data_IF_726777607737
#
_entry.id   IF_726777607737
#
_cell.length_a   1.000
_cell.length_b   1.000
_cell.length_c   1.000
_cell.angle_alpha   90.00
_cell.angle_beta   90.00
_cell.angle_gamma   90.00
#
_symmetry.space_group_name_H-M   'P 1'
#
loop_
_entity.id
_entity.type
_entity.pdbx_description
1 polymer ?
#
# COMPACT_ATOMS: atom_id res chain seq x y z
N UNK A 1 16.70 17.97 11.59
CA UNK A 1 15.57 17.30 10.64
C UNK A 1 15.09 17.93 9.39
N UNK A 2 15.10 16.85 8.01
CA UNK A 2 15.34 17.69 6.99
C UNK A 2 13.92 17.53 6.32
N UNK A 3 13.29 18.06 5.63
CA UNK A 3 12.07 18.44 4.87
C UNK A 3 11.50 16.76 5.25
N UNK A 4 12.02 15.57 4.42
CA UNK A 4 11.66 14.53 4.32
C UNK A 4 11.71 13.38 5.76
N UNK A 5 12.28 14.03 6.43
CA UNK A 5 12.31 13.69 7.54
C UNK A 5 10.90 13.63 8.59
N UNK A 6 10.93 15.20 8.83
CA UNK A 6 9.67 15.84 9.27
C UNK A 6 8.10 15.53 8.43
N UNK A 7 8.13 15.23 7.37
CA UNK A 7 6.90 14.63 6.36
C UNK A 7 6.78 13.62 7.12
N UNK A 8 7.65 12.53 6.88
CA UNK A 8 7.60 11.10 7.32
C UNK A 8 7.07 11.14 9.08
N UNK A 9 7.90 11.99 9.80
CA UNK A 9 7.55 11.96 11.45
C UNK A 9 5.87 12.35 11.38
N UNK A 10 5.06 13.61 10.50
CA UNK A 10 3.83 13.85 10.45
C UNK A 10 3.24 12.87 10.10
N UNK A 11 3.52 11.91 8.64
CA UNK A 11 2.62 10.74 8.25
C UNK A 11 2.75 9.82 9.40
N UNK A 12 3.91 9.63 10.10
CA UNK A 12 3.49 8.46 10.95
C UNK A 12 2.58 8.73 12.26
N UNK A 13 2.63 10.10 12.80
CA UNK A 13 1.78 10.42 13.71
C UNK A 13 0.64 10.61 13.63
N UNK A 14 0.21 11.17 12.41
CA UNK A 14 -1.23 10.60 12.02
C UNK A 14 -1.70 8.85 12.08
N UNK A 15 -0.66 8.14 11.20
CA UNK A 15 -1.01 6.46 11.64
C UNK A 15 -1.08 6.31 12.76
N UNK A 16 -0.09 6.71 13.76
CA UNK A 16 -0.19 6.34 15.25
C UNK A 16 -1.40 6.29 15.90
N UNK A 17 -1.80 7.34 15.30
CA UNK A 17 -3.52 7.64 15.89
C UNK A 17 -4.39 6.34 15.79
N UNK A 18 -4.31 5.39 14.42
CA UNK A 18 -5.14 4.72 14.58
C UNK A 18 -5.27 3.43 15.99
N UNK A 19 -6.58 3.56 16.23
CA UNK A 19 -7.17 2.60 17.57
C UNK A 19 -6.96 0.96 17.01
N UNK A 20 -6.85 0.82 15.92
CA UNK A 20 -6.38 -0.83 15.31
C UNK A 20 -5.37 -1.23 15.29
N UNK A 21 -5.24 -2.67 16.11
CA UNK A 21 -4.04 -3.13 16.90
C UNK A 21 -3.10 -4.16 15.87
N UNK A 22 -2.39 -4.17 15.50
CA UNK A 22 -1.74 -5.72 14.58
C UNK A 22 -0.27 -5.92 15.45
N UNK A 23 -0.47 -7.16 15.53
CA UNK A 23 1.02 -8.35 15.76
C UNK A 23 1.71 -8.27 14.70
N UNK A 24 2.92 -7.77 15.25
CA UNK A 24 4.49 -8.02 14.75
C UNK A 24 5.65 -8.09 15.19
N UNK A 25 6.71 -9.02 15.20
CA UNK A 25 7.67 -8.94 16.18
C UNK A 25 7.45 -8.77 17.22
N UNK A 26 6.79 -9.78 17.97
CA UNK A 26 6.30 -9.65 19.94
C UNK A 26 5.39 -8.79 19.56
N UNK A 27 5.04 -7.40 19.09
CA UNK A 27 4.57 -6.02 19.35
C UNK A 27 3.88 -6.20 19.14
N UNK A 28 2.97 -4.97 19.65
CA UNK A 28 1.29 -4.51 18.80
C UNK A 28 1.96 -3.04 18.65
N UNK A 29 1.27 -3.20 17.40
CA UNK A 29 1.36 -1.36 16.58
C UNK A 29 0.01 -0.97 15.98
N UNK A 30 -0.19 0.24 16.44
CA UNK A 30 -1.34 0.87 15.34
C UNK A 30 -1.46 0.42 13.87
N UNK A 31 -2.41 -0.22 13.55
CA UNK A 31 -2.28 -1.06 11.89
C UNK A 31 -1.60 -0.27 10.74
N UNK A 32 -2.61 1.30 10.79
CA UNK A 32 -1.44 1.66 9.82
C UNK A 32 -0.38 1.91 9.52
N UNK A 33 -0.23 2.21 10.87
CA UNK A 33 1.42 2.38 11.36
C UNK A 33 2.08 1.33 11.21
N UNK A 34 1.69 0.13 10.49
CA UNK A 34 2.89 -1.29 10.91
C UNK A 34 2.69 -1.25 9.05
N UNK A 35 1.43 -1.09 8.54
CA UNK A 35 1.24 -0.92 6.72
C UNK A 35 2.07 0.20 6.33
N UNK A 36 2.41 1.37 6.92
CA UNK A 36 3.34 2.38 6.21
C UNK A 36 5.13 2.16 6.49
N UNK A 37 5.30 1.38 7.75
CA UNK A 37 6.85 0.94 8.12
C UNK A 37 7.00 -0.15 7.06
N UNK A 38 6.04 -1.50 6.73
CA UNK A 38 5.97 -2.38 5.73
C UNK A 38 6.24 -1.77 3.79
N UNK A 39 5.67 -0.58 3.62
CA UNK A 39 5.58 0.21 2.54
C UNK A 39 6.94 0.64 2.62
N UNK A 40 7.85 1.45 3.28
CA UNK A 40 8.84 1.90 2.96
C UNK A 40 9.94 1.01 3.01
N UNK A 41 10.13 -0.51 4.32
CA UNK A 41 10.60 -1.37 4.16
C UNK A 41 10.94 -1.96 2.71
N UNK A 42 9.72 -2.13 2.48
CA UNK A 42 9.40 -2.82 0.95
C UNK A 42 9.75 -2.14 -0.21
N UNK A 43 9.70 -0.62 -0.29
CA UNK A 43 10.07 0.26 -1.64
C UNK A 43 11.64 0.04 -1.00
N UNK A 44 12.21 0.35 0.40
CA UNK A 44 13.80 0.50 0.15
C UNK A 44 14.52 -1.00 -0.43
N UNK A 45 14.14 -2.17 -0.15
CA UNK A 45 14.44 -3.33 -0.72
C UNK A 45 14.21 -3.24 -2.49
N UNK A 46 13.05 -2.92 -2.98
CA UNK A 46 12.50 -3.07 -4.53
C UNK A 46 13.07 -2.26 -5.52
N UNK A 47 13.47 -0.83 -4.73
CA UNK A 47 13.81 0.60 -5.11
C UNK A 47 14.62 1.37 -4.58
N UNK A 48 15.86 0.89 -4.66
CA UNK A 48 16.60 1.45 -2.99
C UNK A 48 17.17 2.78 -4.08
N UNK A 49 17.14 3.53 -4.91
CA UNK A 49 17.13 4.68 -5.51
C UNK A 49 15.98 5.56 -5.42
N UNK A 50 15.30 5.02 -5.07
CA UNK A 50 13.85 5.86 -5.17
C UNK A 50 13.54 6.81 -4.25
N UNK A 51 13.47 8.17 -5.07
CA UNK A 51 13.20 9.53 -4.99
C UNK A 51 12.16 9.70 -3.95
N UNK A 52 12.73 10.87 -3.35
CA UNK A 52 11.66 11.40 -1.89
C UNK A 52 10.45 11.47 -1.76
N UNK A 53 10.31 12.11 -2.90
CA UNK A 53 8.13 11.88 -3.21
C UNK A 53 7.69 10.23 -3.17
N UNK A 54 8.14 9.73 -3.97
CA UNK A 54 7.91 8.15 -4.01
C UNK A 54 8.05 7.77 -2.72
N UNK A 55 8.99 7.82 -2.05
CA UNK A 55 9.07 7.08 -0.80
C UNK A 55 8.10 7.87 0.19
N UNK A 56 7.58 8.81 0.09
CA UNK A 56 6.34 9.65 0.77
C UNK A 56 5.27 9.17 0.45
N UNK A 57 5.09 9.01 -0.87
CA UNK A 57 3.65 8.55 -1.36
C UNK A 57 3.25 6.54 -1.04
N UNK A 58 4.60 6.17 -0.82
CA UNK A 58 4.27 4.98 -0.61
C UNK A 58 4.02 4.74 1.10
N UNK A 59 5.25 5.45 2.16
CA UNK A 59 4.71 5.99 3.53
C UNK A 59 3.64 6.25 4.16
N UNK A 60 3.06 6.82 3.01
CA UNK A 60 1.41 8.18 2.92
C UNK A 60 0.22 6.87 2.50
N UNK A 61 0.48 5.57 1.82
CA UNK A 61 -0.33 5.03 1.08
C UNK A 61 -1.60 4.56 1.64
N UNK A 62 -1.63 4.47 2.78
CA UNK A 62 -3.60 4.68 3.62
C UNK A 62 -3.05 5.32 4.59
N UNK A 63 -2.28 6.46 4.56
CA UNK A 63 -2.60 7.37 5.78
C UNK A 63 -3.88 7.72 6.38
N UNK A 64 -4.19 7.82 7.39
CA UNK A 64 -5.51 8.03 7.74
C UNK A 64 -6.22 7.38 7.92
N UNK A 65 -6.05 5.89 7.57
CA UNK A 65 -7.67 4.75 6.60
C UNK A 65 -8.54 4.31 7.28
N UNK A 66 -8.36 4.74 8.78
CA UNK A 66 -9.37 3.56 9.73
C UNK A 66 -10.12 5.09 9.80
N UNK A 67 -10.32 6.12 9.50
CA UNK A 67 -10.68 7.41 9.62
C UNK A 67 -12.33 7.08 8.78
N UNK A 68 -12.12 6.25 7.61
CA UNK A 68 -13.63 6.04 6.72
C UNK A 68 -13.47 4.34 6.79
N UNK A 69 -14.21 3.81 7.59
CA UNK A 69 -14.14 2.02 7.81
C UNK A 69 -14.67 1.78 6.64
N UNK A 70 -14.65 0.56 6.11
CA UNK A 70 -15.18 -0.18 4.81
C UNK A 70 -16.84 -0.54 4.85
N UNK A 71 -17.03 -0.57 6.60
CA UNK A 71 -18.83 -0.80 6.95
C UNK A 71 -19.19 0.22 6.81
N UNK A 72 -19.06 1.71 6.60
CA UNK A 72 -20.03 2.47 6.51
C UNK A 72 -20.78 2.35 4.74
N UNK A 73 -20.23 1.78 4.05
CA UNK A 73 -20.61 1.46 2.64
C UNK A 73 -21.47 0.58 2.11
N UNK A 74 -22.14 -0.05 1.42
CA UNK A 74 -22.70 -1.24 0.89
C UNK A 74 -21.92 -2.56 1.08
N UNK A 75 -22.02 -3.60 1.64
CA UNK A 75 -20.71 -4.79 0.98
C UNK A 75 -21.05 -5.37 -0.16
N UNK A 76 -20.97 -4.57 -1.00
CA UNK A 76 -21.53 -4.88 -2.77
C UNK A 76 -20.06 -4.21 -3.46
N UNK A 77 -20.23 -4.64 -4.83
CA UNK A 77 -19.05 -4.18 -6.02
C UNK A 77 -19.01 -2.35 -5.62
N UNK A 78 -20.21 -1.61 -5.65
CA UNK A 78 -20.02 -0.52 -5.88
C UNK A 78 -19.92 0.66 -4.44
N UNK A 79 -20.41 -0.15 -4.14
CA UNK A 79 -19.50 0.87 -2.57
C UNK A 79 -18.19 0.43 -2.03
N UNK A 80 -18.08 -0.49 -2.65
CA UNK A 80 -16.55 -0.79 -2.56
C UNK A 80 -15.83 0.00 -3.28
N UNK A 81 -16.02 0.47 -4.64
CA UNK A 81 -15.66 1.25 -5.19
C UNK A 81 -15.23 2.75 -4.93
N UNK A 82 -16.55 2.85 -4.36
CA UNK A 82 -17.13 4.18 -3.97
C UNK A 82 -15.80 4.54 -2.31
N UNK A 83 -15.26 3.48 -1.88
CA UNK A 83 -14.58 3.80 -0.31
C UNK A 83 -13.63 3.70 -1.31
N UNK A 84 -13.10 3.37 -1.65
CA UNK A 84 -11.82 3.33 -2.39
C UNK A 84 -11.15 4.39 -2.88
N UNK A 85 -12.42 4.68 -3.73
CA UNK A 85 -12.10 6.47 -4.43
C UNK A 85 -12.09 7.54 -3.00
N UNK A 86 -12.98 7.46 -2.25
CA UNK A 86 -12.24 8.29 -1.31
C UNK A 86 -11.38 8.29 -0.32
N UNK A 87 -11.12 7.08 -0.02
CA UNK A 87 -10.00 6.95 0.68
C UNK A 87 -8.46 7.17 -0.38
N UNK A 88 -8.93 7.30 -1.77
CA UNK A 88 -7.86 7.60 -2.44
C UNK A 88 -7.22 9.15 -2.65
N UNK A 89 -8.74 9.76 -2.32
CA UNK A 89 -9.23 11.31 -2.38
C UNK A 89 -8.02 11.69 -1.13
N UNK A 90 -8.46 11.20 0.37
CA UNK A 90 -8.53 11.30 1.19
C UNK A 90 -7.02 11.24 1.74
N UNK A 91 -5.97 10.37 1.03
CA UNK A 91 -4.63 10.33 1.80
C UNK A 91 -4.14 10.94 0.49
N UNK A 92 -4.62 11.07 -0.29
CA UNK A 92 -3.66 12.30 -1.50
C UNK A 92 -4.17 14.16 -1.03
N UNK A 93 -4.83 14.34 -0.54
CA UNK A 93 -5.48 15.50 0.41
C UNK A 93 -4.58 15.78 2.07
N UNK A 94 -4.69 14.57 3.16
CA UNK A 94 -4.06 14.38 3.69
C UNK A 94 -2.14 14.59 3.28
N UNK A 95 -1.76 14.38 3.07
CA UNK A 95 -0.47 14.12 2.40
C UNK A 95 -0.11 15.04 1.88
N UNK A 96 -0.68 15.59 0.84
CA UNK A 96 -0.56 17.21 0.21
C UNK A 96 -0.57 18.03 1.39
N UNK A 97 -1.48 18.70 2.88
CA UNK A 97 -0.94 19.58 3.39
C UNK A 97 -0.47 19.47 4.31
N UNK A 98 -0.03 18.13 4.43
CA UNK A 98 1.25 17.81 5.50
C UNK A 98 2.61 18.57 4.87
N UNK A 99 2.91 18.02 3.48
CA UNK A 99 3.78 18.24 2.62
C UNK A 99 3.72 20.17 2.44
N UNK A 100 2.89 20.72 2.28
CA UNK A 100 2.53 22.07 2.36
C UNK A 100 3.55 23.25 3.67
N UNK A 101 2.30 22.26 5.12
CA UNK A 101 2.86 22.44 6.09
C UNK A 101 4.59 22.75 6.28
N UNK A 102 5.08 21.48 5.72
CA UNK A 102 6.34 21.25 6.22
C UNK A 102 7.32 22.12 5.20
N UNK A 103 6.26 22.73 4.00
CA UNK A 103 7.31 23.79 3.32
C UNK A 103 7.82 23.45 1.71
N UNK A 104 7.28 22.45 1.27
CA UNK A 104 7.79 21.50 -0.34
C UNK A 104 6.99 22.33 -1.15
N UNK A 105 7.64 22.70 -2.69
CA UNK A 105 6.80 23.44 -3.65
C UNK A 105 5.53 22.49 -4.04
N UNK A 106 4.33 23.44 -4.53
CA UNK A 106 3.42 22.77 -5.12
C UNK A 106 3.83 21.73 -6.53
N UNK A 107 4.68 21.46 -7.26
CA UNK A 107 5.60 20.43 -7.96
C UNK A 107 5.67 19.12 -7.27
N UNK A 108 6.34 19.15 -6.25
CA UNK A 108 6.35 18.18 -5.52
C UNK A 108 5.14 17.44 -5.27
N UNK A 109 4.34 18.13 -4.50
CA UNK A 109 3.44 17.90 -3.78
C UNK A 109 1.86 17.27 -4.89
N UNK A 110 2.02 17.80 -6.21
CA UNK A 110 1.33 17.28 -7.07
C UNK A 110 2.66 15.87 -7.57
N UNK A 111 3.01 15.32 -7.32
CA UNK A 111 3.92 14.42 -7.44
C UNK A 111 3.54 13.25 -6.35
N UNK A 112 3.77 13.30 -5.24
CA UNK A 112 3.14 12.76 -4.29
C UNK A 112 1.72 12.32 -4.68
N UNK A 113 0.90 13.20 -4.66
CA UNK A 113 -0.73 13.34 -4.92
C UNK A 113 -0.53 12.53 -6.09
N UNK A 114 -0.40 12.80 -6.81
CA UNK A 114 -0.62 11.60 -8.29
C UNK A 114 -0.10 10.21 -7.96
N UNK A 115 0.92 9.86 -7.61
CA UNK A 115 1.45 8.53 -6.67
C UNK A 115 0.57 7.83 -5.84
N UNK A 116 0.27 8.83 -5.04
CA UNK A 116 -1.35 8.24 -3.52
C UNK A 116 -2.29 7.83 -4.84
N UNK A 117 -3.30 8.51 -5.35
CA UNK A 117 -4.05 8.53 -6.36
C UNK A 117 -4.13 6.88 -7.61
N UNK A 118 -2.62 7.03 -7.63
CA UNK A 118 -2.35 5.93 -8.74
C UNK A 118 -2.54 6.10 -9.84
N UNK A 119 -2.38 6.92 -10.61
CA UNK A 119 -3.06 7.31 -11.87
C UNK A 119 -1.82 7.06 -12.78
N UNK A 120 -2.14 6.67 -14.26
CA UNK A 120 -1.30 6.20 -15.12
C UNK A 120 -0.66 4.74 -14.38
N UNK A 121 -1.04 4.13 -13.86
CA UNK A 121 -0.71 2.63 -13.77
C UNK A 121 -0.28 1.97 -15.13
N UNK A 122 0.58 1.39 -15.18
CA UNK A 122 1.59 0.07 -16.52
C UNK A 122 2.21 1.33 -17.60
N UNK A 123 1.65 2.91 -17.19
CA UNK A 123 2.68 4.04 -18.17
C UNK A 123 3.49 4.98 -16.99
N UNK A 124 3.40 5.27 -16.25
CA UNK A 124 4.09 5.91 -15.15
C UNK A 124 4.88 4.99 -14.67
N UNK A 125 6.24 5.21 -14.58
CA UNK A 125 6.87 3.72 -13.58
C UNK A 125 7.14 3.99 -12.38
N UNK A 126 7.11 5.17 -11.80
CA UNK A 126 7.20 5.15 -10.06
C UNK A 126 5.73 4.89 -9.50
N UNK A 127 4.74 5.29 -10.46
CA UNK A 127 3.43 4.14 -10.32
C UNK A 127 2.95 3.03 -9.85
N UNK A 128 4.09 2.05 -11.02
CA UNK A 128 4.07 0.80 -11.40
C UNK A 128 5.14 0.53 -10.25
N UNK A 129 6.08 1.08 -9.93
CA UNK A 129 6.61 0.77 -8.86
C UNK A 129 6.14 1.11 -7.52
N UNK A 130 5.35 1.18 -6.78
CA UNK A 130 4.12 1.93 -5.87
C UNK A 130 3.35 0.64 -5.84
N UNK A 131 2.63 0.35 -6.96
CA UNK A 131 1.78 -0.83 -6.93
C UNK A 131 2.53 -1.87 -6.76
N UNK A 132 3.51 -2.02 -7.24
CA UNK A 132 4.18 -3.33 -7.32
C UNK A 132 4.39 -3.66 -5.60
N UNK A 133 5.04 -2.80 -5.19
CA UNK A 133 5.63 -2.44 -3.52
C UNK A 133 4.21 -2.92 -2.53
N UNK A 134 2.88 -2.06 -3.47
CA UNK A 134 2.00 -2.66 -2.58
C UNK A 134 1.12 -3.98 -2.16
N UNK A 135 2.04 -4.67 -4.03
CA UNK A 135 1.36 -5.86 -3.68
C UNK A 135 2.28 -7.00 -3.81
N UNK A 136 3.64 -6.62 -3.58
CA UNK A 136 4.55 -7.07 -2.54
C UNK A 136 4.40 -7.53 -1.37
N UNK A 137 4.22 -6.29 -0.30
CA UNK A 137 3.49 -5.80 0.81
C UNK A 137 2.14 -6.89 1.30
N UNK A 138 1.30 -6.85 0.28
CA UNK A 138 0.18 -7.74 0.38
C UNK A 138 0.36 -8.82 0.65
N UNK A 139 1.35 -9.44 -0.79
CA UNK A 139 1.53 -10.88 -0.79
C UNK A 139 2.47 -11.74 0.48
N UNK A 140 3.60 -10.41 1.20
CA UNK A 140 3.64 -11.15 1.87
C UNK A 140 3.64 -10.96 3.87
N UNK A 141 2.54 -10.30 3.82
CA UNK A 141 2.40 -9.75 5.38
C UNK A 141 0.75 -10.44 5.56
N UNK A 142 -0.07 -10.13 4.62
CA UNK A 142 -1.63 -10.06 4.31
C UNK A 142 -1.79 -11.19 4.09
N UNK A 143 -1.68 -11.93 3.04
CA UNK A 143 -2.39 -12.76 1.89
C UNK A 143 -2.70 -13.96 3.14
N UNK A 144 -1.87 -14.72 3.69
CA UNK A 144 -2.07 -16.09 4.46
C UNK A 144 -3.53 -15.26 5.42
N UNK A 145 -3.76 -14.51 6.13
CA UNK A 145 -4.47 -14.07 6.87
C UNK A 145 -5.86 -13.76 5.92
N UNK A 146 -5.59 -13.05 4.55
CA UNK A 146 -6.78 -13.00 3.80
C UNK A 146 -7.08 -14.47 3.17
N UNK A 147 -6.37 -15.35 3.34
CA UNK A 147 -6.50 -16.90 2.60
C UNK A 147 -7.38 -17.36 2.99
N UNK A 148 -6.93 -17.53 5.04
CA UNK A 148 -7.55 -18.33 5.98
C UNK A 148 -8.90 -17.95 6.11
N UNK A 149 -9.53 -16.81 5.52
CA UNK A 149 -11.18 -16.11 5.89
C UNK A 149 -11.88 -15.85 4.60
N UNK A 150 -11.07 -16.56 3.20
CA UNK A 150 -12.23 -16.42 2.13
C UNK A 150 -11.58 -17.91 1.47
N UNK A 151 -13.60 -17.86 0.72
CA UNK A 151 -13.16 -19.33 -0.03
C UNK A 151 -12.31 -19.48 -1.60
N UNK A 152 -11.73 -20.46 -1.69
CA UNK A 152 -10.76 -20.62 -2.77
C UNK A 152 -10.95 -20.09 -3.78
N UNK A 153 -12.26 -20.05 -4.56
CA UNK A 153 -12.71 -19.28 -6.03
C UNK A 153 -11.82 -16.73 -5.76
N UNK A 154 -12.58 -17.03 -4.81
CA UNK A 154 -12.47 -15.47 -4.13
C UNK A 154 -10.65 -15.44 -4.23
N UNK A 155 -9.78 -16.70 -3.36
CA UNK A 155 -8.66 -15.96 -3.51
C UNK A 155 -8.01 -16.00 -5.09
N UNK A 156 -8.34 -17.30 -5.72
CA UNK A 156 -7.93 -17.14 -6.77
C UNK A 156 -7.81 -15.81 -7.63
N UNK A 157 -9.20 -15.48 -7.48
CA UNK A 157 -9.49 -14.32 -8.33
C UNK A 157 -8.37 -12.80 -7.73
N UNK A 158 -8.45 -12.76 -6.63
CA UNK A 158 -7.85 -11.98 -6.21
C UNK A 158 -6.43 -11.72 -6.51
N UNK A 159 -5.66 -13.44 -6.21
CA UNK A 159 -4.40 -13.26 -6.70
C UNK A 159 -3.95 -12.83 -8.42
N UNK A 160 -4.67 -13.19 -9.31
CA UNK A 160 -5.11 -12.87 -10.18
C UNK A 160 -4.91 -11.57 -10.60
N UNK A 161 -5.61 -10.87 -10.15
CA UNK A 161 -5.63 -9.19 -10.37
C UNK A 161 -4.74 -8.40 -8.94
N UNK A 162 -3.98 -9.34 -8.59
CA UNK A 162 -3.02 -8.63 -8.05
C UNK A 162 -1.58 -8.88 -8.46
N UNK A 163 -1.52 -10.09 -9.69
CA UNK A 163 -0.92 -10.11 -10.17
C UNK A 163 -0.52 -9.53 -12.08
N UNK A 164 -2.28 -9.11 -11.86
CA UNK A 164 -2.49 -8.51 -13.34
C UNK A 164 -2.03 -6.87 -13.32
N UNK A 165 -1.82 -6.07 -12.05
CA UNK A 165 -1.41 -5.05 -12.02
C UNK A 165 0.24 -5.18 -12.07
N UNK A 166 1.06 -5.86 -11.30
CA UNK A 166 2.34 -5.99 -11.26
C UNK A 166 3.43 -5.97 -12.67
N UNK A 167 4.47 -5.23 -12.59
CA UNK A 167 5.34 -5.13 -13.35
C UNK A 167 5.96 -6.40 -13.57
N UNK A 168 6.99 -7.08 -14.53
CA UNK A 168 7.65 -8.40 -14.65
C UNK A 168 8.50 -8.24 -13.35
N UNK A 169 9.77 -7.02 -13.40
CA UNK A 169 10.14 -6.61 -11.74
C UNK A 169 9.26 -7.11 -10.56
N UNK A 170 8.00 -6.82 -10.75
CA UNK A 170 7.65 -7.12 -8.75
C UNK A 170 6.82 -8.08 -9.30
N UNK A 171 6.80 -9.15 -10.59
CA UNK A 171 6.38 -10.63 -10.24
C UNK A 171 7.72 -11.26 -9.74
N UNK A 172 8.71 -11.36 -10.55
CA UNK A 172 9.78 -11.67 -10.29
C UNK A 172 10.39 -11.54 -8.82
N UNK A 173 9.80 -10.50 -8.08
CA UNK A 173 10.40 -10.38 -6.84
C UNK A 173 9.36 -10.67 -5.94
N UNK A 174 7.80 -10.77 -6.58
CA UNK A 174 6.65 -11.57 -5.51
C UNK A 174 7.55 -13.34 -6.06
N UNK A 175 7.84 -13.55 -6.68
CA UNK A 175 8.46 -14.99 -6.96
C UNK A 175 9.29 -15.56 -5.81
N UNK A 176 10.33 -14.63 -5.18
CA UNK A 176 11.38 -14.60 -4.57
C UNK A 176 10.96 -14.31 -3.14
N UNK A 177 9.52 -14.05 -2.59
CA UNK A 177 9.15 -13.77 -1.39
C UNK A 177 9.39 -15.23 -1.31
N UNK A 178 9.64 -14.97 0.93
CA UNK A 178 9.09 -16.42 1.89
C UNK A 178 8.14 -16.46 2.38
N UNK A 179 7.02 -17.02 1.44
CA UNK A 179 6.12 -17.23 1.44
C UNK A 179 5.40 -18.38 2.11
N UNK A 180 4.29 -19.12 3.20
CA UNK A 180 3.70 -20.26 3.84
C UNK A 180 3.74 -20.92 2.58
N UNK A 181 3.83 -22.30 2.71
CA UNK A 181 3.48 -23.69 1.66
C UNK A 181 1.86 -23.12 1.27
N UNK A 182 1.29 -22.82 1.98
CA UNK A 182 -0.41 -23.07 1.42
C UNK A 182 -0.14 -21.65 0.43
N UNK A 183 0.71 -20.78 0.80
CA UNK A 183 0.68 -19.20 -0.32
C UNK A 183 1.33 -19.89 -1.25
N UNK A 184 2.40 -20.26 -1.51
CA UNK A 184 2.96 -20.68 -2.55
C UNK A 184 2.57 -21.59 -3.26
N UNK A 185 1.45 -22.87 -2.84
CA UNK A 185 0.41 -23.65 -4.18
C UNK A 185 -0.38 -22.62 -4.82
N UNK A 186 -1.37 -21.49 -3.51
CA UNK A 186 -2.27 -21.04 -4.07
C UNK A 186 -2.26 -19.86 -5.55
N UNK A 187 -0.94 -19.16 -4.91
CA UNK A 187 -0.21 -18.66 -6.08
C UNK A 187 0.12 -19.73 -7.43
N UNK A 188 0.71 -20.28 -7.25
CA UNK A 188 0.94 -20.90 -8.59
C UNK A 188 -0.23 -21.82 -9.21
N UNK A 189 -1.27 -22.10 -8.51
CA UNK A 189 -2.53 -22.40 -8.79
C UNK A 189 -3.35 -21.25 -9.88
N UNK A 190 -3.06 -19.92 -9.07
CA UNK A 190 -3.98 -18.92 -10.02
C UNK A 190 -2.88 -18.45 -10.87
N UNK A 191 -1.63 -19.10 -11.03
CA UNK A 191 -1.05 -18.55 -12.84
C UNK A 191 -0.40 -19.87 -13.61
N UNK A 192 -1.28 -21.08 -13.02
CA UNK A 192 -1.70 -21.86 -14.02
C UNK A 192 -2.79 -21.94 -14.92
N UNK A 193 -3.72 -21.07 -14.47
CA UNK A 193 -4.78 -20.90 -15.20
C UNK A 193 -5.41 -19.62 -16.14
#
# INVERSE_FOLDING_TARGET
>A
MNLFEEAISKIDQINAEDPNQEFADEKSFPKELLYSLRMSEKLDSFSPEAPDHLKIAARAQHIGRWRIPRSDYPMDRVGYLKWREELKKMHATLTSDILKDVGYQDDFIGKVSHLIRKRQLKTDEETQALEDVICLVFLEYYFDDFASKHEKDKIIDILQKTWAKMSEKGKDAALNLKLSPQSTQLIQEALSN
#
